data_IF_177749410927
#
_entry.id   IF_177749410927
#
_cell.length_a   1.000
_cell.length_b   1.000
_cell.length_c   1.000
_cell.angle_alpha   90.00
_cell.angle_beta   90.00
_cell.angle_gamma   90.00
#
_symmetry.space_group_name_H-M   'P 1'
#
loop_
_entity.id
_entity.type
_entity.pdbx_description
1 polymer ?
#
# COMPACT_ATOMS: atom_id res chain seq x y z
N UNK A 1 -49.18 14.36 -31.21
CA UNK A 1 -47.88 13.47 -31.51
C UNK A 1 -46.20 14.03 -31.45
N UNK A 2 -46.30 14.78 -31.92
CA UNK A 2 -44.71 15.53 -32.33
C UNK A 2 -44.11 16.04 -30.70
N UNK A 3 -45.39 16.45 -29.87
CA UNK A 3 -44.41 16.63 -28.22
C UNK A 3 -44.01 15.57 -27.51
N UNK A 4 -45.00 14.61 -27.87
CA UNK A 4 -44.47 13.37 -26.66
C UNK A 4 -42.98 12.77 -27.81
N UNK A 5 -42.50 13.37 -28.66
CA UNK A 5 -41.62 12.87 -29.59
C UNK A 5 -40.18 13.15 -28.81
N UNK A 6 -40.23 14.65 -28.69
CA UNK A 6 -39.67 15.69 -27.97
C UNK A 6 -39.55 15.16 -26.23
N UNK A 7 -40.31 15.24 -25.91
CA UNK A 7 -40.32 14.55 -24.18
C UNK A 7 -39.12 13.48 -24.33
N UNK A 8 -39.90 12.23 -24.92
CA UNK A 8 -38.80 11.15 -25.53
C UNK A 8 -37.15 11.19 -25.64
N UNK A 9 -37.38 11.97 -26.39
CA UNK A 9 -35.73 12.70 -27.11
C UNK A 9 -34.74 13.26 -25.69
N UNK A 10 -35.62 13.76 -24.77
CA UNK A 10 -35.05 14.66 -23.82
C UNK A 10 -34.86 13.33 -22.74
N UNK A 11 -35.66 12.27 -22.08
CA UNK A 11 -35.37 11.68 -21.58
C UNK A 11 -34.45 9.90 -21.87
N UNK A 12 -33.98 10.10 -23.40
CA UNK A 12 -33.17 9.10 -23.04
C UNK A 12 -31.33 9.84 -23.41
N UNK A 13 -31.70 11.07 -24.01
CA UNK A 13 -30.33 11.65 -23.66
C UNK A 13 -29.91 11.77 -22.07
N UNK A 14 -30.67 12.15 -21.06
CA UNK A 14 -30.51 11.97 -19.33
C UNK A 14 -30.20 10.89 -19.03
N UNK A 15 -30.10 9.95 -19.84
CA UNK A 15 -29.58 8.57 -19.15
C UNK A 15 -27.99 8.12 -19.88
N UNK A 16 -27.64 8.76 -20.99
CA UNK A 16 -26.33 8.57 -21.46
C UNK A 16 -25.21 9.34 -20.56
N UNK A 17 -25.44 9.66 -19.67
CA UNK A 17 -24.46 10.01 -18.70
C UNK A 17 -23.99 8.85 -17.65
N UNK A 18 -23.10 8.53 -18.50
CA UNK A 18 -22.12 7.62 -17.93
C UNK A 18 -21.39 8.30 -17.50
N UNK A 19 -20.78 8.31 -16.02
CA UNK A 19 -20.23 9.38 -15.04
C UNK A 19 -18.70 8.14 -15.58
N UNK A 20 -17.88 9.05 -16.52
CA UNK A 20 -16.32 8.70 -16.85
C UNK A 20 -16.08 8.57 -15.21
N UNK A 21 -16.05 7.47 -14.57
CA UNK A 21 -15.08 7.15 -13.45
C UNK A 21 -13.74 7.44 -13.80
N UNK A 22 -13.22 8.15 -12.86
CA UNK A 22 -11.91 8.70 -12.47
C UNK A 22 -11.06 7.00 -12.29
N UNK A 23 -10.17 6.91 -13.22
CA UNK A 23 -9.45 4.92 -12.91
C UNK A 23 -8.43 5.84 -12.41
N UNK A 24 -7.80 5.15 -11.15
CA UNK A 24 -6.59 5.34 -10.37
C UNK A 24 -6.31 3.94 -10.83
N UNK A 25 -4.40 3.43 -11.27
CA UNK A 25 -4.40 2.29 -11.32
C UNK A 25 -2.55 2.59 -10.56
N UNK A 26 -2.43 1.35 -10.01
CA UNK A 26 -1.24 1.89 -9.51
C UNK A 26 -0.55 0.47 -8.83
N UNK A 27 0.71 -0.12 -8.87
CA UNK A 27 1.60 -1.33 -8.44
C UNK A 27 2.75 -0.61 -7.46
N UNK A 28 2.72 -1.61 -6.37
CA UNK A 28 3.66 -1.34 -5.37
C UNK A 28 4.24 -2.89 -5.17
N UNK A 29 5.68 -2.45 -5.22
CA UNK A 29 6.74 -2.97 -5.00
C UNK A 29 8.16 -3.13 -4.27
N UNK A 30 8.94 -4.05 -4.52
CA UNK A 30 10.25 -4.09 -3.78
C UNK A 30 10.86 -4.56 -4.30
N UNK A 31 12.00 -3.57 -4.43
CA UNK A 31 13.62 -4.20 -5.51
C UNK A 31 14.48 -4.40 -4.70
N UNK A 32 15.22 -5.23 -5.09
CA UNK A 32 16.11 -6.27 -4.07
C UNK A 32 15.88 -7.17 -2.93
N UNK A 33 14.89 -7.04 -2.67
CA UNK A 33 13.68 -8.03 -1.71
C UNK A 33 13.29 -9.43 -2.87
N UNK A 34 14.02 -10.49 -2.22
CA UNK A 34 13.65 -12.21 -2.58
C UNK A 34 12.47 -12.46 -1.88
N UNK A 35 11.50 -13.43 -2.59
CA UNK A 35 10.43 -14.00 -1.75
C UNK A 35 10.24 -14.67 -0.41
N UNK A 36 11.79 -15.03 -0.15
CA UNK A 36 12.05 -15.05 1.63
C UNK A 36 13.37 -15.32 1.66
N UNK A 37 13.71 -13.94 2.50
CA UNK A 37 15.20 -13.85 2.90
C UNK A 37 14.86 -14.24 4.18
N UNK A 38 16.24 -14.88 4.65
CA UNK A 38 16.82 -15.41 6.04
C UNK A 38 17.76 -14.50 6.35
N UNK A 39 17.29 -13.38 7.56
CA UNK A 39 17.88 -12.99 8.51
C UNK A 39 18.42 -13.32 9.83
N UNK A 40 20.11 -13.20 9.96
CA UNK A 40 20.79 -14.08 11.48
C UNK A 40 20.51 -13.10 12.49
N UNK A 41 20.03 -11.39 12.09
CA UNK A 41 20.05 -10.76 13.36
C UNK A 41 18.11 -10.99 13.84
N UNK A 42 17.48 -11.25 15.04
CA UNK A 42 16.73 -11.04 16.17
C UNK A 42 16.25 -9.81 15.77
N UNK A 43 17.33 -8.77 15.87
CA UNK A 43 16.67 -7.41 16.08
C UNK A 43 16.09 -6.29 15.11
N UNK A 44 15.04 -5.83 15.24
CA UNK A 44 14.02 -5.09 14.44
C UNK A 44 14.93 -3.93 13.57
N UNK A 45 15.87 -3.30 14.05
CA UNK A 45 16.84 -2.31 13.82
C UNK A 45 17.72 -2.81 12.72
N UNK A 46 18.11 -4.00 12.76
CA UNK A 46 18.93 -4.73 12.03
C UNK A 46 18.41 -4.31 10.71
N UNK A 47 16.85 -5.51 10.32
CA UNK A 47 15.72 -5.02 9.34
C UNK A 47 16.01 -3.71 8.63
N UNK A 48 15.65 -2.83 9.88
CA UNK A 48 15.31 -1.47 9.17
C UNK A 48 16.42 -0.61 8.52
N UNK A 49 17.79 -1.20 8.99
CA UNK A 49 18.71 -0.31 8.31
C UNK A 49 19.56 -0.89 7.10
N UNK A 50 18.75 -1.94 6.09
CA UNK A 50 18.71 -2.39 4.90
C UNK A 50 17.91 -1.49 4.21
N UNK A 51 17.10 -0.88 4.35
CA UNK A 51 16.08 -0.16 3.89
C UNK A 51 16.76 1.06 3.68
N UNK A 52 17.03 1.40 5.01
CA UNK A 52 17.23 2.97 4.96
C UNK A 52 18.82 3.10 4.48
N UNK A 53 19.74 1.91 4.25
CA UNK A 53 20.94 1.96 3.55
C UNK A 53 20.75 1.72 2.02
N UNK A 54 19.42 1.35 1.79
CA UNK A 54 19.37 1.23 0.31
C UNK A 54 19.47 0.16 -0.31
N UNK A 55 19.52 -0.67 0.22
CA UNK A 55 19.61 -2.08 -0.16
C UNK A 55 18.32 -2.57 -0.39
N UNK A 56 17.45 -2.26 -0.22
CA UNK A 56 16.15 -2.31 -0.40
C UNK A 56 15.33 -1.36 -0.62
N UNK A 57 14.45 -0.99 -1.90
CA UNK A 57 14.03 -0.17 -2.24
C UNK A 57 12.24 -0.39 -2.43
N UNK A 58 11.44 0.83 -1.96
CA UNK A 58 10.04 -0.14 -2.27
C UNK A 58 9.53 1.45 -3.35
N UNK A 59 9.33 0.91 -4.35
CA UNK A 59 8.87 1.60 -5.32
C UNK A 59 6.85 1.27 -5.45
N UNK A 60 6.62 2.14 -5.98
CA UNK A 60 4.88 2.73 -5.75
C UNK A 60 5.09 3.58 -7.34
N UNK A 61 4.29 2.65 -8.31
CA UNK A 61 3.71 3.00 -9.39
C UNK A 61 2.78 3.53 -9.49
N UNK A 62 1.93 4.79 -9.59
CA UNK A 62 1.16 5.33 -9.48
C UNK A 62 0.28 6.04 -10.95
N UNK A 63 -0.74 5.58 -11.40
CA UNK A 63 -1.19 6.59 -12.47
C UNK A 63 -2.83 7.28 -12.38
N UNK A 64 -2.97 8.31 -12.70
CA UNK A 64 -4.51 8.88 -12.21
C UNK A 64 -4.86 9.72 -13.59
N UNK A 65 -5.85 8.86 -14.09
CA UNK A 65 -6.62 10.09 -15.15
C UNK A 65 -7.05 11.55 -14.78
N UNK A 66 -6.67 12.15 -13.71
CA UNK A 66 -7.02 13.64 -13.32
C UNK A 66 -5.85 14.23 -13.45
N UNK A 67 -4.72 13.73 -14.31
CA UNK A 67 -3.97 14.13 -14.51
C UNK A 67 -2.67 14.22 -13.99
N UNK A 68 -1.58 14.74 -14.38
CA UNK A 68 -0.05 14.20 -13.53
C UNK A 68 0.08 15.24 -12.51
N UNK A 69 -0.39 16.54 -11.99
CA UNK A 69 -0.63 17.08 -11.25
C UNK A 69 -1.31 16.92 -10.08
N UNK A 70 -2.17 16.35 -10.20
CA UNK A 70 -3.40 15.71 -9.58
C UNK A 70 -2.49 15.48 -8.47
N UNK A 71 -3.18 16.04 -6.68
CA UNK A 71 -2.96 15.23 -5.55
C UNK A 71 -3.63 14.38 -5.32
N UNK A 72 -3.48 12.84 -5.05
CA UNK A 72 -4.37 12.08 -4.47
C UNK A 72 -4.26 11.48 -2.86
N UNK A 73 -5.18 11.85 -2.61
CA UNK A 73 -4.83 10.97 -0.81
C UNK A 73 -4.80 9.62 -1.01
N UNK A 74 -3.95 8.90 -0.15
CA UNK A 74 -4.32 7.11 -0.30
C UNK A 74 -4.38 7.20 1.52
N UNK A 75 -5.16 5.97 2.04
CA UNK A 75 -4.95 5.37 2.71
C UNK A 75 -3.70 4.54 2.71
N UNK A 76 -2.73 3.88 3.76
CA UNK A 76 -1.69 3.34 3.66
C UNK A 76 -2.23 2.41 4.96
N UNK A 77 -2.03 1.20 5.00
CA UNK A 77 -1.70 0.18 5.86
C UNK A 77 -0.59 -0.23 5.98
N UNK A 78 0.16 -0.77 7.52
CA UNK A 78 0.81 -2.16 7.29
C UNK A 78 0.53 -3.05 8.22
N UNK A 79 0.66 -4.00 7.56
CA UNK A 79 -0.03 -5.11 8.80
C UNK A 79 1.37 -6.02 9.13
N UNK A 80 1.76 -6.59 10.08
CA UNK A 80 2.97 -7.89 10.83
C UNK A 80 1.91 -8.91 10.34
N UNK A 81 2.71 -10.23 10.15
CA UNK A 81 2.21 -11.21 10.63
C UNK A 81 3.16 -12.15 10.60
N UNK A 82 3.63 -13.15 11.50
CA UNK A 82 3.93 -13.92 12.13
C UNK A 82 2.90 -15.51 12.68
N UNK A 83 4.01 -16.57 11.44
CA UNK A 83 3.73 -17.72 11.31
C UNK A 83 2.49 -18.02 10.85
N UNK A 84 1.88 -16.72 9.93
CA UNK A 84 0.54 -16.67 9.36
C UNK A 84 -0.94 -16.27 10.52
N UNK A 85 -0.22 -15.79 11.41
CA UNK A 85 -0.90 -14.52 12.22
C UNK A 85 -0.79 -13.49 12.46
N UNK A 86 -1.66 -12.65 11.92
CA UNK A 86 -1.56 -11.23 12.39
C UNK A 86 -1.16 -10.91 13.82
N UNK A 87 0.28 -10.07 13.83
CA UNK A 87 0.38 -9.68 14.95
C UNK A 87 0.38 -8.21 15.66
N UNK A 88 0.22 -7.67 14.42
CA UNK A 88 -0.07 -6.15 14.63
C UNK A 88 -0.49 -5.65 13.13
N UNK A 89 -0.98 -3.67 13.25
CA UNK A 89 -1.41 -3.33 11.70
C UNK A 89 -1.05 -1.93 12.67
N UNK A 90 -1.11 -1.30 11.48
CA UNK A 90 -0.89 0.26 11.66
C UNK A 90 -1.81 0.68 10.47
N UNK A 91 -2.49 1.82 10.97
CA UNK A 91 -3.41 2.59 9.38
C UNK A 91 -2.72 4.13 9.91
N UNK A 92 -1.87 4.75 8.25
CA UNK A 92 -2.05 6.31 7.88
C UNK A 92 -2.91 6.74 6.97
N UNK A 93 -4.13 7.46 7.64
CA UNK A 93 -4.48 8.22 6.21
C UNK A 93 -4.30 9.22 5.67
N UNK A 94 -5.08 9.85 4.63
CA UNK A 94 -4.15 11.11 3.81
C UNK A 94 -3.07 11.57 3.23
N UNK A 95 -2.36 10.34 3.09
CA UNK A 95 -1.23 10.65 2.57
C UNK A 95 -1.26 11.00 0.91
N UNK A 96 -0.83 12.00 0.65
CA UNK A 96 -0.69 13.12 -0.54
C UNK A 96 0.32 12.53 -1.06
N UNK A 97 0.17 11.92 -2.37
CA UNK A 97 1.11 11.03 -3.42
C UNK A 97 0.38 11.97 -4.81
N UNK A 98 1.86 12.15 -5.77
CA UNK A 98 1.74 12.55 -7.22
C UNK A 98 1.73 11.23 -7.91
N UNK A 99 0.95 11.02 -8.95
CA UNK A 99 0.92 10.01 -9.83
C UNK A 99 2.89 10.49 -10.33
N UNK A 100 3.01 8.92 -11.27
CA UNK A 100 4.44 8.77 -11.14
C UNK A 100 5.15 7.38 -10.77
N UNK A 101 6.30 7.35 -10.80
CA UNK A 101 7.25 6.49 -10.30
C UNK A 101 8.02 7.15 -8.81
N UNK A 102 7.38 6.42 -7.82
CA UNK A 102 8.33 6.78 -6.19
C UNK A 102 9.23 5.88 -5.53
N UNK A 103 9.93 6.41 -4.99
CA UNK A 103 10.64 5.64 -3.99
C UNK A 103 9.97 6.19 -2.65
N UNK A 104 9.13 4.76 -2.16
CA UNK A 104 8.44 4.86 -1.24
C UNK A 104 9.81 5.22 0.36
N UNK A 105 9.85 5.95 1.29
CA UNK A 105 10.31 5.64 2.46
C UNK A 105 9.50 4.59 3.02
N UNK A 106 10.60 3.76 3.61
CA UNK A 106 10.15 2.75 4.44
C UNK A 106 9.66 3.46 5.60
N UNK A 107 10.18 4.57 6.75
CA UNK A 107 9.40 5.23 7.33
C UNK A 107 7.94 5.76 7.15
N UNK A 108 7.67 5.54 5.94
CA UNK A 108 6.59 6.24 5.37
C UNK A 108 5.06 5.11 6.10
N UNK A 109 5.30 3.19 6.17
CA UNK A 109 4.85 2.57 6.72
C UNK A 109 5.67 2.33 8.58
N UNK A 110 4.54 1.92 9.04
CA UNK A 110 5.03 1.79 10.24
C UNK A 110 5.35 0.51 10.82
N UNK A 111 5.65 -0.33 10.05
CA UNK A 111 6.31 -1.68 10.51
C UNK A 111 7.32 -1.89 11.33
N UNK A 112 8.62 -0.95 11.45
CA UNK A 112 9.73 -1.18 12.54
C UNK A 112 9.01 -0.60 13.73
N UNK A 113 7.87 -0.30 14.69
CA UNK A 113 7.43 0.45 15.45
C UNK A 113 6.37 -1.28 15.71
N UNK A 114 5.72 -2.08 14.91
CA UNK A 114 5.21 -2.96 14.98
C UNK A 114 5.59 -4.02 15.00
N UNK A 115 7.23 -4.54 14.51
CA UNK A 115 8.02 -5.06 14.71
C UNK A 115 8.72 -5.45 16.07
N UNK A 116 9.14 -3.50 16.85
CA UNK A 116 9.29 -3.33 17.87
C UNK A 116 8.33 -4.18 18.95
N UNK A 117 7.27 -3.53 18.82
CA UNK A 117 6.61 -3.93 19.79
C UNK A 117 6.57 -5.64 20.37
N UNK A 118 6.50 -6.35 19.02
CA UNK A 118 6.95 -8.01 19.17
C UNK A 118 8.03 -8.09 19.46
N UNK A 119 9.26 -7.82 19.39
CA UNK A 119 10.63 -8.33 20.22
C UNK A 119 10.48 -7.78 21.66
N UNK A 120 9.37 -6.68 22.41
CA UNK A 120 9.74 -6.20 23.48
C UNK A 120 8.98 -7.22 24.26
N UNK A 121 8.19 -8.60 23.82
CA UNK A 121 7.36 -9.22 24.41
C UNK A 121 8.37 -10.38 24.66
N UNK A 122 9.76 -10.51 24.10
CA UNK A 122 10.81 -11.69 23.74
C UNK A 122 12.24 -10.45 23.77
N UNK A 123 12.65 -9.71 25.37
CA UNK A 123 13.99 -9.30 25.67
C UNK A 123 14.20 -8.06 24.72
N UNK A 124 13.70 -7.83 23.39
CA UNK A 124 14.23 -6.77 22.58
C UNK A 124 14.62 -7.41 21.20
N UNK A 125 14.11 -8.63 21.21
CA UNK A 125 14.26 -9.83 20.05
C UNK A 125 13.19 -10.40 19.60
N UNK A 126 12.92 -10.23 18.30
CA UNK A 126 12.03 -11.16 17.74
C UNK A 126 12.22 -12.96 17.79
N UNK A 127 11.18 -13.11 17.92
CA UNK A 127 10.91 -15.11 17.75
C UNK A 127 11.06 -15.27 16.67
N UNK A 128 12.25 -16.70 16.73
CA UNK A 128 12.04 -17.81 15.79
C UNK A 128 10.64 -17.90 14.91
N UNK A 129 10.64 -18.08 13.55
CA UNK A 129 9.65 -18.36 12.09
C UNK A 129 9.65 -17.46 11.16
N UNK A 130 8.62 -17.59 10.65
CA UNK A 130 8.51 -16.63 9.65
C UNK A 130 7.74 -15.16 9.71
N UNK A 131 8.28 -14.62 9.28
CA UNK A 131 7.35 -12.73 9.44
C UNK A 131 7.10 -12.59 8.01
N UNK A 132 6.01 -11.69 7.74
CA UNK A 132 5.36 -10.82 6.61
C UNK A 132 5.18 -9.46 7.14
N UNK A 133 5.43 -8.79 6.22
CA UNK A 133 4.96 -7.12 6.27
C UNK A 133 4.32 -7.32 5.22
N UNK A 134 3.34 -6.90 5.12
CA UNK A 134 2.22 -6.52 4.23
C UNK A 134 2.25 -5.05 4.33
N UNK A 135 2.31 -4.87 3.06
CA UNK A 135 2.66 -3.25 2.71
C UNK A 135 1.05 -2.71 1.65
N UNK A 136 0.21 -1.57 2.45
CA UNK A 136 -1.17 -1.85 1.59
C UNK A 136 -0.62 -0.42 1.26
N UNK A 137 -1.28 0.33 -0.07
CA UNK A 137 -1.59 1.69 -0.62
C UNK A 137 -3.40 1.96 -1.09
N UNK A 138 -4.24 2.28 -0.56
CA UNK A 138 -5.86 2.51 -1.16
C UNK A 138 -6.09 4.08 -1.66
N UNK A 139 -6.68 4.22 -2.62
CA UNK A 139 -6.44 5.72 -2.81
C UNK A 139 -8.02 6.53 -1.86
N UNK A 140 -8.31 7.63 -1.13
CA UNK A 140 -9.46 7.25 0.11
C UNK A 140 -10.54 8.00 -0.60
N UNK A 141 -10.54 8.60 -1.58
CA UNK A 141 -12.31 9.05 -2.39
C UNK A 141 -12.55 8.17 -3.66
N UNK A 142 -11.58 7.23 -4.02
CA UNK A 142 -12.10 6.25 -5.01
C UNK A 142 -12.73 4.90 -4.30
N UNK A 143 -13.25 4.26 -4.62
CA UNK A 143 -14.18 2.88 -4.83
C UNK A 143 -12.96 2.22 -5.48
N UNK A 144 -11.60 1.26 -4.71
CA UNK A 144 -10.51 1.05 -5.32
C UNK A 144 -10.04 -0.56 -4.37
N UNK A 145 -9.69 -1.35 -4.82
CA UNK A 145 -8.81 -2.61 -3.94
C UNK A 145 -7.67 -1.77 -3.87
N UNK A 146 -7.07 -1.90 -2.58
CA UNK A 146 -5.93 -1.88 -1.96
C UNK A 146 -4.61 -2.41 -3.06
N UNK A 147 -3.43 -1.70 -3.18
CA UNK A 147 -2.58 -2.26 -4.05
C UNK A 147 -1.43 -2.53 -2.80
N UNK A 148 -1.22 -3.76 -2.99
CA UNK A 148 0.03 -4.23 -2.09
C UNK A 148 1.08 -4.88 -1.97
N UNK A 149 2.14 -4.79 -1.78
CA UNK A 149 3.28 -5.99 -1.63
C UNK A 149 3.78 -6.93 -0.07
N UNK A 150 4.23 -7.85 -0.06
CA UNK A 150 4.52 -8.67 1.07
C UNK A 150 6.14 -9.09 0.84
N UNK A 151 6.76 -8.50 2.30
CA UNK A 151 7.90 -8.95 2.20
C UNK A 151 8.22 -10.04 3.25
N UNK A 152 8.54 -10.86 3.42
CA UNK A 152 8.69 -11.88 4.00
C UNK A 152 10.52 -12.30 4.31
N UNK A 153 10.54 -12.85 5.72
CA UNK A 153 11.59 -13.62 5.62
C UNK A 153 11.23 -14.18 7.22
N UNK A 154 12.29 -15.03 7.38
CA UNK A 154 12.70 -16.35 8.43
C UNK A 154 13.88 -15.88 9.16
N UNK A 155 13.43 -15.49 10.52
CA UNK A 155 14.06 -15.41 11.92
C UNK A 155 14.39 -16.63 12.07
N UNK A 156 15.56 -17.91 12.63
CA UNK A 156 16.33 -18.61 12.96
C UNK A 156 16.32 -19.18 14.45
#
# INVERSE_FOLDING_TARGET
MKRFLYVLVIVICSVATTAYGQSISGKLTTEGWSKSIQISSHEPVSLFKNFRDGKHKILFHFKSTAGEKAIVLFQMKTTLIHNGKTVGSSYRSDWPWLPGDMYVPVEAFDFIPLMQKQANQNKGKLMPGTYEIRLEMKPSEVKSEPIYTTLSFKIG
#
